data_IF_831582956562
#
_entry.id   IF_831582956562
#
_cell.length_a   1.000
_cell.length_b   1.000
_cell.length_c   1.000
_cell.angle_alpha   90.00
_cell.angle_beta   90.00
_cell.angle_gamma   90.00
#
_symmetry.space_group_name_H-M   'P 1'
#
loop_
_entity.id
_entity.type
_entity.pdbx_description
1 polymer ?
#
# COMPACT_ATOMS: atom_id res chain seq x y z
N UNK A 1 5.98 44.60 -24.15
CA UNK A 1 4.79 44.87 -23.51
C UNK A 1 3.82 44.21 -24.06
N UNK A 2 2.64 43.31 -22.93
CA UNK A 2 1.53 42.78 -23.58
C UNK A 2 1.33 41.40 -23.30
N UNK A 3 1.45 40.84 -22.12
CA UNK A 3 0.63 39.74 -21.76
C UNK A 3 -0.75 39.41 -21.91
N UNK A 4 -1.22 38.15 -22.28
CA UNK A 4 -2.63 37.37 -22.23
C UNK A 4 -2.59 36.65 -24.01
N UNK A 5 -3.26 35.26 -23.81
CA UNK A 5 -3.66 34.62 -23.08
C UNK A 5 -3.65 33.02 -23.21
N UNK A 6 -3.53 32.36 -21.73
CA UNK A 6 -3.60 31.26 -22.00
C UNK A 6 -4.92 30.12 -21.99
N UNK A 7 -5.28 29.27 -23.28
CA UNK A 7 -6.28 28.33 -23.13
C UNK A 7 -5.95 27.12 -22.95
N UNK A 8 -5.47 26.32 -22.21
CA UNK A 8 -5.25 24.85 -22.21
C UNK A 8 -6.87 24.12 -22.43
N UNK A 9 -6.77 23.57 -23.27
CA UNK A 9 -8.27 22.72 -23.28
C UNK A 9 -8.20 21.47 -22.74
N UNK A 10 -8.61 21.36 -21.25
CA UNK A 10 -9.72 20.66 -20.86
C UNK A 10 -10.21 19.63 -21.54
N UNK A 11 -9.86 18.22 -22.10
CA UNK A 11 -10.15 17.54 -22.73
C UNK A 11 -10.70 16.18 -21.52
N UNK A 12 -12.45 16.76 -21.14
CA UNK A 12 -13.34 15.45 -21.00
C UNK A 12 -13.02 14.59 -21.82
N UNK A 13 -14.04 13.04 -21.53
CA UNK A 13 -13.78 12.85 -20.22
C UNK A 13 -14.19 11.17 -20.61
N UNK A 14 -13.84 9.91 -19.80
CA UNK A 14 -15.07 8.54 -19.68
C UNK A 14 -14.51 7.99 -18.29
N UNK A 15 -14.73 8.58 -17.09
CA UNK A 15 -15.41 7.65 -16.43
C UNK A 15 -16.61 7.08 -16.48
N UNK A 16 -16.20 5.78 -16.96
CA UNK A 16 -16.84 4.45 -17.03
C UNK A 16 -17.31 4.42 -15.60
N UNK A 17 -18.21 4.37 -15.03
CA UNK A 17 -18.88 3.93 -13.32
C UNK A 17 -19.01 2.54 -12.96
N UNK A 18 -18.51 2.81 -11.77
CA UNK A 18 -18.45 1.17 -11.09
C UNK A 18 -17.90 2.22 -9.57
N UNK A 19 -18.67 2.02 -8.52
CA UNK A 19 -18.32 2.72 -7.27
C UNK A 19 -17.14 2.14 -6.69
N UNK A 20 -15.85 3.07 -7.07
CA UNK A 20 -14.45 2.38 -6.64
C UNK A 20 -14.25 2.15 -5.35
N UNK A 21 -14.78 1.50 -4.90
CA UNK A 21 -14.49 0.85 -3.03
C UNK A 21 -12.44 0.93 -3.52
N UNK A 22 -11.85 1.79 -3.42
CA UNK A 22 -10.42 1.71 -3.49
C UNK A 22 -9.73 2.69 -2.56
N UNK A 23 -8.37 1.68 -2.02
CA UNK A 23 -7.36 2.39 -0.76
C UNK A 23 -6.84 3.34 -1.47
N UNK A 24 -6.59 4.59 -1.09
CA UNK A 24 -5.77 5.68 -1.45
C UNK A 24 -4.84 6.21 -0.51
N UNK A 25 -3.17 6.16 -1.23
CA UNK A 25 -2.14 6.63 -0.73
C UNK A 25 -2.15 7.95 0.23
N UNK A 26 -1.73 7.84 1.59
CA UNK A 26 -1.78 9.10 2.10
C UNK A 26 -0.69 9.64 1.97
N UNK A 27 0.59 9.09 1.98
CA UNK A 27 1.79 9.46 2.33
C UNK A 27 2.93 9.65 0.60
N UNK A 28 3.63 10.55 0.57
CA UNK A 28 4.19 10.79 -0.59
C UNK A 28 5.41 10.02 -0.40
N UNK A 29 5.71 9.02 -1.52
CA UNK A 29 7.39 8.37 -1.77
C UNK A 29 8.53 9.23 -0.92
N UNK A 30 8.71 8.53 -0.14
CA UNK A 30 9.83 9.08 1.14
C UNK A 30 11.50 8.78 0.66
N UNK A 31 12.30 9.76 1.13
CA UNK A 31 13.34 8.88 1.04
C UNK A 31 13.98 7.57 1.51
N UNK A 32 13.13 6.91 2.37
CA UNK A 32 13.55 5.86 3.02
C UNK A 32 13.14 4.65 1.79
N UNK A 33 11.33 5.08 1.80
CA UNK A 33 10.91 3.75 0.54
C UNK A 33 9.88 4.40 -0.04
N UNK A 34 9.46 3.69 -1.16
CA UNK A 34 8.78 4.09 -2.20
C UNK A 34 7.90 2.83 -2.30
N UNK A 35 6.22 3.11 -2.14
CA UNK A 35 5.73 1.75 -2.75
C UNK A 35 4.45 1.97 -3.56
N UNK A 36 4.35 1.20 -4.60
CA UNK A 36 3.22 1.16 -5.32
C UNK A 36 1.80 -0.28 -4.94
N UNK A 37 0.80 -0.26 -5.45
CA UNK A 37 -0.05 -0.81 -4.98
C UNK A 37 -1.27 -1.13 -6.14
N UNK A 38 -1.77 -2.24 -5.79
CA UNK A 38 -3.14 -2.74 -6.92
C UNK A 38 -3.89 -3.61 -6.00
N UNK A 39 -4.92 -2.81 -5.99
CA UNK A 39 -6.08 -3.16 -5.14
C UNK A 39 -7.00 -4.13 -5.41
N UNK A 40 -7.51 -5.06 -5.08
CA UNK A 40 -8.84 -5.97 -5.77
C UNK A 40 -9.62 -6.41 -4.27
N UNK A 41 -10.71 -5.53 -4.49
CA UNK A 41 -11.87 -6.08 -3.86
C UNK A 41 -12.65 -7.15 -3.87
N UNK A 42 -13.24 -8.01 -2.72
CA UNK A 42 -13.97 -8.83 -3.15
C UNK A 42 -15.06 -8.71 -2.13
N UNK A 43 -16.23 -9.32 -2.45
CA UNK A 43 -17.38 -9.13 -1.31
C UNK A 43 -17.83 -10.15 -0.37
N UNK A 44 -17.54 -11.79 -0.62
CA UNK A 44 -17.31 -13.07 -0.28
C UNK A 44 -16.33 -13.57 0.72
N UNK A 45 -15.20 -12.58 0.26
CA UNK A 45 -13.86 -13.19 0.35
C UNK A 45 -12.52 -11.63 1.16
N UNK A 46 -11.69 -11.98 1.67
CA UNK A 46 -10.67 -10.98 2.38
C UNK A 46 -10.54 -10.40 0.70
N UNK A 47 -10.43 -8.75 0.93
CA UNK A 47 -9.93 -8.18 -0.22
C UNK A 47 -8.21 -8.50 -0.46
N UNK A 48 -8.10 -8.70 -1.61
CA UNK A 48 -6.13 -8.52 -1.92
C UNK A 48 -5.26 -7.05 -2.20
N UNK A 49 -4.21 -7.11 -1.64
CA UNK A 49 -3.80 -6.04 -1.77
C UNK A 49 -2.49 -6.55 -2.34
N UNK A 50 -1.71 -6.30 -3.35
CA UNK A 50 -0.61 -6.59 -3.98
C UNK A 50 0.32 -4.96 -3.77
N UNK A 51 1.61 -5.46 -3.44
CA UNK A 51 2.23 -4.32 -2.75
C UNK A 51 3.62 -4.31 -3.34
N UNK A 52 4.14 -3.32 -4.10
CA UNK A 52 5.73 -3.67 -4.32
C UNK A 52 6.68 -2.59 -4.21
N UNK A 53 7.50 -3.07 -3.75
CA UNK A 53 8.83 -2.04 -3.11
C UNK A 53 9.34 -1.23 -4.64
N UNK A 54 8.84 0.27 -4.84
CA UNK A 54 9.18 1.16 -6.32
C UNK A 54 10.21 1.87 -6.58
N UNK A 55 10.63 2.06 -5.11
CA UNK A 55 11.83 3.37 -5.11
C UNK A 55 12.21 3.03 -3.56
N UNK A 56 13.13 4.47 -3.09
CA UNK A 56 13.96 4.42 -1.85
C UNK A 56 15.10 3.89 -1.88
N UNK A 57 15.82 3.68 -0.87
CA UNK A 57 16.75 2.73 -0.04
C UNK A 57 16.36 1.60 -0.66
N UNK A 58 17.46 1.32 -1.49
CA UNK A 58 17.82 -0.23 -2.22
C UNK A 58 18.41 -1.14 -1.20
N UNK A 59 18.35 -1.39 0.23
CA UNK A 59 19.15 -1.93 1.04
C UNK A 59 18.12 -1.59 2.48
N UNK A 60 16.73 -2.22 2.37
CA UNK A 60 15.91 -2.49 3.31
C UNK A 60 15.45 -4.13 3.81
N UNK A 61 15.80 -3.98 4.77
CA UNK A 61 15.61 -5.45 5.27
C UNK A 61 14.81 -5.85 5.40
N UNK A 62 14.07 -7.18 4.36
CA UNK A 62 12.65 -7.27 4.66
C UNK A 62 11.97 -7.94 5.93
N UNK A 63 13.37 -8.15 6.90
CA UNK A 63 12.53 -8.48 8.83
C UNK A 63 12.41 -7.29 9.15
N UNK A 64 13.05 -6.29 8.61
CA UNK A 64 12.71 -5.02 9.63
C UNK A 64 11.40 -4.18 8.75
N UNK A 65 11.04 -4.39 7.94
CA UNK A 65 9.57 -3.73 7.10
C UNK A 65 8.73 -4.68 7.11
N UNK A 66 7.45 -3.80 7.88
CA UNK A 66 6.11 -4.69 8.42
C UNK A 66 4.76 -4.46 7.67
N UNK A 67 4.06 -4.96 7.41
CA UNK A 67 2.71 -4.75 7.06
C UNK A 67 1.71 -4.50 8.13
N UNK A 68 1.48 -3.48 8.47
CA UNK A 68 -0.13 -3.84 9.24
C UNK A 68 -1.34 -4.58 8.77
N UNK A 69 -2.60 -4.95 9.69
CA UNK A 69 -3.98 -5.28 9.37
C UNK A 69 -3.61 -6.28 8.62
N UNK A 70 -2.92 -7.28 8.34
CA UNK A 70 -3.09 -8.59 7.13
C UNK A 70 -3.57 -9.52 7.65
N UNK A 71 -4.76 -10.05 6.85
CA UNK A 71 -5.72 -10.95 7.77
C UNK A 71 -5.19 -12.30 7.54
N UNK A 72 -5.20 -12.93 9.43
CA UNK A 72 -4.48 -14.10 9.38
C UNK A 72 -5.01 -15.39 9.43
N UNK A 73 -6.25 -15.21 9.63
CA UNK A 73 -7.97 -16.09 9.78
C UNK A 73 -8.85 -14.97 9.48
N UNK A 74 -9.54 -15.53 7.92
CA UNK A 74 -10.51 -15.04 8.41
C UNK A 74 -12.28 -15.52 8.64
N UNK A 75 -11.90 -17.15 8.88
CA UNK A 75 -13.06 -17.03 9.67
C UNK A 75 -13.73 -16.58 10.92
N UNK A 76 -12.40 -16.21 11.93
CA UNK A 76 -12.20 -15.63 12.75
C UNK A 76 -11.92 -13.90 13.01
N UNK A 77 -11.68 -13.73 11.55
CA UNK A 77 -11.50 -11.87 11.44
C UNK A 77 -10.32 -11.63 12.20
N UNK A 78 -9.30 -12.56 12.03
CA UNK A 78 -7.84 -11.73 13.02
C UNK A 78 -7.09 -11.45 12.09
N UNK A 79 -6.44 -10.34 12.50
CA UNK A 79 -5.53 -9.49 11.53
C UNK A 79 -4.22 -9.60 12.79
N UNK A 80 -3.06 -9.48 11.85
CA UNK A 80 -1.68 -9.42 12.40
C UNK A 80 -0.77 -8.27 11.90
N UNK A 81 0.26 -7.66 12.36
CA UNK A 81 1.22 -7.23 11.86
C UNK A 81 2.70 -8.13 11.46
N UNK A 82 2.70 -8.51 10.36
CA UNK A 82 3.57 -9.76 10.02
C UNK A 82 4.99 -8.38 9.23
N UNK A 83 6.16 -9.09 9.27
CA UNK A 83 6.96 -8.72 8.46
C UNK A 83 7.03 -8.88 6.54
N UNK A 84 7.85 -8.25 6.09
CA UNK A 84 7.89 -8.57 4.85
C UNK A 84 8.24 -9.86 4.56
N UNK A 85 9.52 -10.37 5.11
CA UNK A 85 10.16 -11.72 5.01
C UNK A 85 9.22 -13.06 5.94
N UNK A 86 8.17 -12.76 6.00
CA UNK A 86 7.22 -13.81 6.85
C UNK A 86 5.71 -13.23 5.15
N UNK A 87 5.98 -12.38 5.06
CA UNK A 87 4.56 -12.29 3.67
C UNK A 87 5.15 -12.77 2.08
N UNK A 88 6.25 -12.94 2.18
CA UNK A 88 7.19 -13.54 0.55
C UNK A 88 7.28 -14.49 0.71
N UNK A 89 7.40 -15.38 0.25
CA UNK A 89 7.39 -16.84 -0.42
C UNK A 89 8.72 -17.41 -0.21
N UNK A 90 9.98 -16.84 -0.65
CA UNK A 90 11.30 -17.25 -0.89
C UNK A 90 12.33 -15.95 -0.46
N UNK A 91 11.79 -15.44 1.06
CA UNK A 91 12.77 -13.77 1.32
C UNK A 91 13.12 -14.11 2.53
N UNK A 92 14.61 -14.38 3.18
CA UNK A 92 15.00 -14.36 4.15
C UNK A 92 15.16 -13.18 5.17
N UNK A 93 14.65 -12.71 6.35
CA UNK A 93 14.28 -11.71 7.22
C UNK A 93 15.83 -10.67 6.83
N UNK A 94 16.83 -10.73 6.55
CA UNK A 94 18.01 -10.57 5.98
C UNK A 94 18.37 -9.82 4.37
N UNK A 95 17.13 -10.69 3.46
CA UNK A 95 17.29 -10.03 2.14
C UNK A 95 16.54 -8.92 2.03
N UNK A 96 17.13 -8.45 1.01
CA UNK A 96 16.26 -6.83 0.78
C UNK A 96 15.28 -7.15 -0.15
N UNK A 97 13.88 -6.18 0.31
CA UNK A 97 13.14 -5.42 -0.47
C UNK A 97 13.21 -4.95 -2.08
N UNK A 98 13.75 -4.87 -2.55
CA UNK A 98 13.98 -4.22 -3.61
C UNK A 98 13.27 -4.33 -4.71
N UNK A 99 12.26 -3.68 -5.25
CA UNK A 99 11.94 -4.77 -6.31
C UNK A 99 10.87 -5.33 -5.89
N UNK A 100 10.95 -6.45 -4.89
CA UNK A 100 10.10 -7.10 -4.25
C UNK A 100 8.57 -6.71 -4.40
N UNK A 101 7.80 -7.71 -4.48
CA UNK A 101 6.18 -7.79 -4.35
C UNK A 101 5.68 -8.58 -3.56
N UNK A 102 4.70 -8.31 -2.72
CA UNK A 102 4.03 -9.07 -1.53
C UNK A 102 2.56 -8.91 -2.09
N UNK A 103 1.67 -10.10 -1.85
CA UNK A 103 0.44 -9.99 -1.70
C UNK A 103 -0.17 -10.33 -0.35
N UNK A 104 -0.99 -8.93 0.24
CA UNK A 104 -1.38 -9.18 1.41
C UNK A 104 -2.94 -9.24 1.37
N UNK A 105 -3.83 -10.18 2.30
CA UNK A 105 -5.09 -10.27 2.32
C UNK A 105 -5.95 -9.09 3.58
N UNK A 106 -6.85 -8.52 3.07
CA UNK A 106 -7.24 -7.42 4.17
C UNK A 106 -8.77 -7.92 4.69
N UNK A 107 -8.96 -7.09 5.41
CA UNK A 107 -10.19 -7.08 6.38
C UNK A 107 -10.91 -5.64 5.35
N UNK A 108 -12.30 -5.64 4.99
CA UNK A 108 -13.07 -5.09 4.35
C UNK A 108 -13.86 -3.77 5.37
N UNK A 109 -13.63 -2.41 4.74
CA UNK A 109 -13.85 -1.33 5.48
C UNK A 109 -12.99 -1.24 6.57
N UNK A 110 -11.60 -1.33 6.82
CA UNK A 110 -10.51 -1.20 7.73
C UNK A 110 -10.11 0.60 7.41
N UNK A 111 -9.66 0.69 8.08
CA UNK A 111 -9.60 2.73 7.92
C UNK A 111 -8.46 2.47 7.27
N UNK A 112 -7.04 1.84 7.38
CA UNK A 112 -5.85 2.36 7.56
C UNK A 112 -4.95 0.81 7.49
N UNK A 113 -4.57 0.70 6.94
CA UNK A 113 -3.16 -0.17 6.02
C UNK A 113 -2.15 0.69 6.29
N UNK A 114 -0.84 0.52 7.07
CA UNK A 114 0.04 1.20 7.19
C UNK A 114 1.65 -0.04 7.12
N UNK A 115 2.97 1.05 6.29
CA UNK A 115 3.99 -0.08 6.35
C UNK A 115 4.79 0.37 7.19
N UNK A 116 5.35 0.10 8.57
CA UNK A 116 6.09 0.08 9.05
C UNK A 116 7.73 -0.01 8.93
N UNK A 117 8.65 0.62 9.27
CA UNK A 117 10.04 0.00 9.04
C UNK A 117 10.71 0.28 10.41
N UNK A 118 10.96 -0.39 11.06
CA UNK A 118 11.59 -1.07 12.37
C UNK A 118 13.40 -1.16 12.68
N UNK A 119 14.17 -0.56 13.31
CA UNK A 119 15.46 -0.74 13.36
C UNK A 119 15.70 -0.18 14.84
N UNK A 120 16.59 -1.30 15.49
CA UNK A 120 16.92 -1.35 17.04
C UNK A 120 15.55 -0.66 17.57
N UNK A 121 15.43 -0.03 18.27
CA UNK A 121 14.38 0.73 19.55
C UNK A 121 13.50 1.41 18.63
N UNK A 122 14.10 2.18 17.34
CA UNK A 122 12.99 3.30 16.38
C UNK A 122 12.20 2.49 15.77
N UNK A 123 10.54 2.70 15.63
CA UNK A 123 9.76 2.76 14.48
C UNK A 123 9.12 4.07 13.97
N UNK A 124 9.30 3.95 12.29
CA UNK A 124 8.62 5.12 11.39
C UNK A 124 7.46 3.61 10.51
N UNK A 125 6.54 4.94 10.32
CA UNK A 125 5.59 4.92 9.40
C UNK A 125 6.33 5.59 8.04
N UNK A 126 6.73 4.45 7.40
CA UNK A 126 7.18 4.65 5.97
C UNK A 126 5.73 4.57 4.88
N UNK A 127 4.85 4.33 5.30
CA UNK A 127 4.06 4.16 4.37
C UNK A 127 2.76 4.06 4.73
N UNK A 128 1.45 4.58 4.25
CA UNK A 128 -0.03 4.58 5.17
C UNK A 128 -0.71 4.69 3.49
N UNK A 129 -2.34 4.11 4.03
CA UNK A 129 -3.40 3.87 2.98
C UNK A 129 -4.75 3.46 4.02
N UNK A 130 -5.28 4.31 3.21
CA UNK A 130 -6.70 4.46 3.52
C UNK A 130 -8.04 3.83 2.44
N UNK A 131 -8.70 3.28 3.20
CA UNK A 131 -9.91 2.49 2.75
C UNK A 131 -11.25 3.51 2.52
N UNK A 132 -11.60 4.21 1.17
CA UNK A 132 -12.06 4.99 1.02
C UNK A 132 -13.60 4.26 0.51
N UNK A 133 -14.37 4.23 1.27
CA UNK A 133 -16.13 4.18 0.69
C UNK A 133 -16.83 4.91 0.53
N UNK A 134 -16.14 6.57 0.03
CA UNK A 134 -17.03 7.70 0.34
C UNK A 134 -16.98 8.29 -1.23
N UNK A 135 -15.90 7.21 -2.38
CA UNK A 135 -16.22 8.11 -3.82
C UNK A 135 -17.47 8.16 -3.96
N UNK A 136 -18.38 9.34 -3.49
CA UNK A 136 -19.92 9.87 -4.09
C UNK A 136 -19.21 10.88 -5.32
#
# INVERSE_FOLDING_TARGET
>A
MSLRRRAILLGGAAVAGFGAISYHQLTTCNEIACFSFEYQGADDAPNVLDIQHSGGQEQLPAGDVYVSEVVVDWESRETDTLTWAALADDMEPSDTIDGDEIRVRLMTGRDIVTILWRQDDDEQVIEAWVYDDDVS
#
